data_IF_599955751379
#
_entry.id   IF_599955751379
#
_cell.length_a   1.000
_cell.length_b   1.000
_cell.length_c   1.000
_cell.angle_alpha   90.00
_cell.angle_beta   90.00
_cell.angle_gamma   90.00
#
_symmetry.space_group_name_H-M   'P 1'
#
loop_
_entity.id
_entity.type
_entity.pdbx_description
1 polymer ?
#
# COMPACT_ATOMS: atom_id res chain seq x y z
N UNK A 1 -23.06 12.29 -6.59
CA UNK A 1 -22.73 11.22 -5.66
C UNK A 1 -21.90 11.76 -4.58
N UNK A 2 -21.70 10.90 -3.32
CA UNK A 2 -20.80 10.98 -2.33
C UNK A 2 -19.58 10.71 -2.65
N UNK A 3 -18.36 11.81 -2.04
CA UNK A 3 -17.15 11.63 -2.14
C UNK A 3 -16.21 11.93 -0.86
N UNK A 4 -15.35 11.21 -0.34
CA UNK A 4 -14.27 11.36 0.73
C UNK A 4 -13.20 13.25 0.19
N UNK A 5 -12.82 13.90 0.85
CA UNK A 5 -12.12 14.53 0.08
C UNK A 5 -11.71 16.08 1.56
N UNK A 6 -10.19 15.71 0.97
CA UNK A 6 -9.12 16.75 2.25
C UNK A 6 -9.85 18.28 1.76
N UNK A 7 -10.04 19.17 2.39
CA UNK A 7 -11.11 20.17 2.74
C UNK A 7 -9.81 21.52 3.49
N UNK A 8 -8.28 20.80 3.84
CA UNK A 8 -7.23 21.73 4.64
C UNK A 8 -6.41 20.58 5.63
N UNK A 9 -5.53 21.18 5.85
CA UNK A 9 -4.67 20.08 6.98
C UNK A 9 -5.22 19.62 7.86
N UNK A 10 -5.12 17.96 7.88
CA UNK A 10 -5.96 17.20 9.07
C UNK A 10 -7.40 17.44 8.81
N UNK A 11 -7.79 17.56 8.02
CA UNK A 11 -9.52 18.11 7.83
C UNK A 11 -9.87 17.41 6.52
N UNK A 12 -10.80 16.08 6.68
CA UNK A 12 -11.65 15.62 5.66
C UNK A 12 -13.27 15.89 5.74
N UNK A 13 -13.68 15.53 4.67
CA UNK A 13 -15.10 15.84 4.99
C UNK A 13 -15.71 14.91 3.41
N UNK A 14 -16.77 14.88 3.76
CA UNK A 14 -17.90 13.85 2.83
C UNK A 14 -18.34 14.96 2.16
N UNK A 15 -18.64 14.61 0.89
CA UNK A 15 -19.06 15.94 -0.47
C UNK A 15 -19.64 15.21 -1.35
N UNK A 16 -20.70 16.48 -1.91
CA UNK A 16 -21.47 15.88 -2.80
C UNK A 16 -21.03 16.56 -4.33
N UNK A 17 -20.68 15.77 -4.86
CA UNK A 17 -19.87 15.85 -6.44
C UNK A 17 -20.68 15.33 -7.35
N UNK A 18 -20.54 15.76 -8.91
CA UNK A 18 -21.35 15.54 -9.91
C UNK A 18 -20.74 13.63 -10.39
N UNK A 19 -21.84 12.83 -10.32
CA UNK A 19 -20.92 11.24 -10.89
C UNK A 19 -20.56 11.68 -12.20
N UNK A 20 -19.45 10.60 -12.39
CA UNK A 20 -18.71 11.00 -13.69
C UNK A 20 -19.35 10.46 -14.93
N UNK A 21 -18.86 10.60 -15.87
CA UNK A 21 -19.27 9.88 -17.29
C UNK A 21 -18.26 9.60 -17.79
N UNK A 22 -18.24 8.76 -19.31
CA UNK A 22 -16.99 8.57 -20.01
C UNK A 22 -16.87 10.01 -20.64
N UNK A 23 -15.66 10.24 -21.15
CA UNK A 23 -15.05 11.64 -21.78
C UNK A 23 -14.26 11.18 -23.00
N UNK A 24 -13.46 9.51 -22.42
CA UNK A 24 -12.86 8.99 -23.91
C UNK A 24 -13.76 7.88 -24.45
N UNK A 25 -13.62 7.59 -25.43
CA UNK A 25 -13.88 6.17 -25.89
C UNK A 25 -12.90 4.83 -25.41
N UNK A 26 -12.40 5.21 -24.51
CA UNK A 26 -11.68 4.20 -23.84
C UNK A 26 -11.73 4.17 -22.65
N UNK A 27 -12.40 5.20 -21.86
CA UNK A 27 -12.77 4.73 -20.28
C UNK A 27 -13.76 3.73 -19.86
N UNK A 28 -13.76 3.95 -18.61
CA UNK A 28 -14.85 3.32 -17.91
C UNK A 28 -15.43 4.08 -16.57
N UNK A 29 -16.55 4.09 -16.63
CA UNK A 29 -17.24 4.39 -14.93
C UNK A 29 -17.60 2.86 -14.21
N UNK A 30 -16.51 2.82 -13.43
CA UNK A 30 -16.92 1.91 -11.99
C UNK A 30 -17.45 2.21 -10.90
N UNK A 31 -18.81 1.56 -10.11
CA UNK A 31 -19.59 2.10 -9.38
C UNK A 31 -18.22 1.19 -8.45
N UNK A 32 -18.18 1.84 -7.47
CA UNK A 32 -17.21 1.28 -6.35
C UNK A 32 -17.84 0.51 -5.28
N UNK A 33 -17.36 -0.62 -5.00
CA UNK A 33 -18.10 -1.44 -3.90
C UNK A 33 -17.34 -1.05 -2.71
N UNK A 34 -16.08 -1.48 -2.55
CA UNK A 34 -15.22 -0.82 -1.61
C UNK A 34 -13.63 -0.12 -1.79
N UNK A 35 -13.19 0.94 -1.22
CA UNK A 35 -12.24 1.45 -1.17
C UNK A 35 -11.61 1.39 0.41
N UNK A 36 -10.42 1.80 0.49
CA UNK A 36 -9.28 1.85 1.83
C UNK A 36 -9.02 3.24 1.70
N UNK A 37 -8.67 3.31 3.02
CA UNK A 37 -7.48 4.42 3.97
C UNK A 37 -6.08 3.58 3.53
N UNK A 38 -5.70 4.59 2.45
CA UNK A 38 -3.85 4.34 2.59
C UNK A 38 -2.95 4.99 3.74
N UNK A 39 -1.51 4.49 3.84
CA UNK A 39 -0.55 4.94 4.77
C UNK A 39 -0.64 6.53 3.90
N UNK A 40 -0.16 6.48 2.64
CA UNK A 40 0.57 7.48 2.05
C UNK A 40 -1.20 8.31 1.26
N UNK A 41 -2.30 8.40 2.38
CA UNK A 41 -3.47 9.51 1.72
C UNK A 41 -3.12 10.22 2.93
N UNK A 42 -2.39 9.82 4.00
CA UNK A 42 -1.93 10.58 5.24
C UNK A 42 -0.99 11.85 5.04
N UNK A 43 0.30 11.77 3.76
CA UNK A 43 1.21 12.76 3.61
C UNK A 43 0.43 14.03 3.05
N UNK A 44 -0.87 13.55 2.26
CA UNK A 44 -1.61 14.48 1.98
C UNK A 44 -2.50 15.24 2.86
N UNK A 45 -2.90 14.16 3.83
CA UNK A 45 -3.49 14.79 5.01
C UNK A 45 -3.06 15.69 5.65
N UNK A 46 -1.97 15.68 6.13
CA UNK A 46 -0.77 16.52 6.43
C UNK A 46 -0.65 17.86 6.25
N UNK A 47 -0.78 17.58 4.80
CA UNK A 47 -0.67 19.45 3.69
C UNK A 47 -1.38 20.13 4.18
N UNK A 48 -1.39 21.31 3.44
CA UNK A 48 -2.04 22.71 3.64
C UNK A 48 -2.30 23.08 2.32
N UNK A 49 -2.77 22.15 0.83
CA UNK A 49 -3.10 22.30 -0.21
C UNK A 49 -4.47 22.26 -0.56
N UNK A 50 -5.28 22.44 0.06
CA UNK A 50 -6.92 21.73 -0.03
C UNK A 50 -7.50 23.01 0.76
N UNK A 51 -8.92 23.49 0.86
CA UNK A 51 -9.50 24.45 0.93
C UNK A 51 -11.01 23.92 0.91
N UNK A 52 -12.05 24.23 1.72
CA UNK A 52 -13.46 24.53 1.64
C UNK A 52 -14.09 24.75 0.37
N UNK A 53 -13.22 25.67 -0.44
CA UNK A 53 -13.69 26.16 -1.54
C UNK A 53 -13.03 25.58 -2.38
N UNK A 54 -12.02 24.42 -2.60
CA UNK A 54 -11.46 23.80 -3.33
C UNK A 54 -10.95 23.02 -2.96
N UNK A 55 -12.04 21.88 -2.65
CA UNK A 55 -11.90 20.77 -2.01
C UNK A 55 -11.14 19.44 -2.52
N UNK A 56 -10.28 18.65 -2.18
CA UNK A 56 -9.61 17.63 -3.16
C UNK A 56 -10.07 16.47 -3.09
N UNK A 57 -10.72 15.73 -3.67
CA UNK A 57 -10.94 14.11 -3.49
C UNK A 57 -9.55 13.27 -3.31
N UNK A 58 -9.79 12.33 -2.16
CA UNK A 58 -8.33 11.63 -2.35
C UNK A 58 -8.99 10.21 -2.40
N UNK A 59 -7.82 9.17 -2.08
CA UNK A 59 -8.17 7.50 -2.29
C UNK A 59 -7.98 7.09 -3.42
N UNK A 60 -6.81 5.89 -3.64
CA UNK A 60 -6.29 5.02 -4.36
C UNK A 60 -6.77 3.66 -4.29
N UNK A 61 -7.02 3.18 -3.26
CA UNK A 61 -7.23 1.49 -3.41
C UNK A 61 -8.97 1.69 -3.47
N UNK A 62 -8.88 0.51 -4.79
CA UNK A 62 -10.71 0.62 -4.97
C UNK A 62 -10.76 -0.82 -5.56
N UNK A 63 -11.87 -1.10 -5.68
CA UNK A 63 -12.51 -2.87 -6.26
C UNK A 63 -14.31 -2.09 -6.47
N UNK A 64 -14.46 -2.71 -7.39
CA UNK A 64 -15.99 -2.20 -7.93
C UNK A 64 -16.48 -3.07 -9.20
N UNK A 65 -18.01 -2.97 -9.74
CA UNK A 65 -18.12 -2.88 -10.72
C UNK A 65 -18.43 -2.24 -12.00
N UNK A 66 -18.18 -2.77 -13.54
CA UNK A 66 -18.01 -1.70 -14.37
C UNK A 66 -19.57 -1.23 -14.40
N UNK A 67 -20.00 -0.15 -14.12
CA UNK A 67 -21.65 0.13 -14.83
C UNK A 67 -21.41 0.81 -16.14
N UNK A 68 -20.58 1.57 -16.92
CA UNK A 68 -20.31 2.13 -18.48
C UNK A 68 -19.02 1.57 -19.45
N UNK A 69 -19.15 1.68 -20.07
CA UNK A 69 -17.91 1.27 -21.15
C UNK A 69 -17.89 2.50 -22.52
N UNK A 70 -16.86 2.89 -22.63
CA UNK A 70 -16.86 3.62 -23.76
C UNK A 70 -16.55 2.82 -24.81
N UNK A 71 -16.77 3.63 -26.22
CA UNK A 71 -16.79 2.64 -27.80
C UNK A 71 -15.97 1.93 -28.51
N UNK A 72 -14.33 1.70 -27.71
CA UNK A 72 -13.12 1.88 -27.87
C UNK A 72 -12.77 0.59 -26.94
N UNK A 73 -13.57 0.14 -25.59
CA UNK A 73 -12.70 -0.67 -24.67
C UNK A 73 -13.61 -1.79 -25.13
N UNK A 74 -12.70 -3.28 -25.22
CA UNK A 74 -12.99 -4.02 -25.82
C UNK A 74 -12.68 -5.88 -25.09
N UNK A 75 -12.49 -5.68 -24.23
CA UNK A 75 -11.73 -6.79 -23.26
C UNK A 75 -12.96 -6.65 -21.88
N UNK A 76 -13.13 -5.77 -21.56
CA UNK A 76 -13.94 -5.09 -20.04
C UNK A 76 -15.46 -4.76 -20.78
N UNK A 77 -16.24 -5.11 -20.11
CA UNK A 77 -18.01 -4.68 -20.08
C UNK A 77 -18.58 -4.22 -18.38
N UNK A 78 -20.02 -3.70 -19.23
CA UNK A 78 -20.82 -3.48 -17.95
C UNK A 78 -20.60 -5.17 -16.91
N UNK A 79 -20.89 -4.64 -15.71
CA UNK A 79 -20.76 -6.43 -14.66
C UNK A 79 -19.95 -6.93 -14.35
N UNK A 80 -18.61 -6.48 -15.27
CA UNK A 80 -17.53 -6.81 -14.78
C UNK A 80 -17.02 -6.53 -13.58
N UNK A 81 -16.22 -7.35 -12.41
CA UNK A 81 -15.59 -7.10 -10.95
C UNK A 81 -14.12 -6.48 -11.69
N UNK A 82 -13.94 -5.36 -11.00
CA UNK A 82 -12.81 -5.03 -11.31
C UNK A 82 -11.69 -4.20 -10.21
N UNK A 83 -10.61 -4.55 -10.10
CA UNK A 83 -9.70 -3.31 -9.04
C UNK A 83 -9.15 -2.35 -9.60
N UNK A 84 -9.17 -1.62 -9.25
CA UNK A 84 -8.74 -0.42 -9.43
C UNK A 84 -7.68 0.06 -9.26
N UNK A 85 -6.51 -0.03 -9.55
CA UNK A 85 -4.82 0.26 -9.05
C UNK A 85 -4.81 1.63 -8.99
N UNK A 86 -3.79 1.77 -7.97
CA UNK A 86 -3.50 3.01 -7.50
C UNK A 86 -2.42 3.85 -8.88
N UNK A 87 -2.00 3.70 -9.58
CA UNK A 87 -1.65 3.78 -10.85
C UNK A 87 -1.68 3.28 -12.31
N UNK A 88 -2.25 4.20 -13.21
CA UNK A 88 -2.90 3.35 -14.43
C UNK A 88 -2.13 3.38 -14.84
N UNK A 89 -1.97 2.70 -15.96
CA UNK A 89 -1.30 2.74 -18.29
C UNK A 89 -2.13 3.29 -18.80
N UNK A 90 -1.82 3.62 -19.72
CA UNK A 90 -2.01 4.61 -20.63
C UNK A 90 -1.52 3.82 -21.73
N UNK A 91 -1.51 2.69 -22.24
CA UNK A 91 -1.64 1.96 -23.51
C UNK A 91 0.11 1.85 -24.31
N UNK A 92 0.92 2.34 -23.33
CA UNK A 92 2.32 2.94 -23.88
C UNK A 92 3.54 1.69 -23.19
N UNK A 93 4.07 1.04 -23.76
CA UNK A 93 5.19 0.49 -23.31
C UNK A 93 6.09 1.67 -22.32
N UNK A 94 6.08 1.64 -21.61
CA UNK A 94 7.37 2.59 -20.04
C UNK A 94 7.73 1.56 -19.14
N UNK A 95 8.46 2.05 -18.36
CA UNK A 95 8.98 1.79 -17.36
C UNK A 95 8.49 2.00 -16.23
N UNK A 96 8.01 1.63 -15.25
CA UNK A 96 6.65 1.40 -14.16
C UNK A 96 5.76 2.26 -14.19
N UNK A 97 4.69 3.15 -13.51
CA UNK A 97 3.51 3.28 -13.33
C UNK A 97 3.72 4.79 -14.11
N UNK A 98 2.80 4.61 -15.16
CA UNK A 98 2.94 5.89 -15.63
C UNK A 98 2.20 6.79 -15.20
N UNK A 99 1.36 7.34 -15.09
CA UNK A 99 -0.24 8.19 -14.70
C UNK A 99 -0.41 8.08 -12.88
N UNK A 100 -0.29 8.71 -12.04
CA UNK A 100 -1.08 8.72 -11.03
C UNK A 100 -2.28 8.51 -10.74
N UNK A 101 -3.08 7.87 -10.26
CA UNK A 101 -4.62 7.49 -10.58
C UNK A 101 -5.28 8.70 -10.02
N UNK A 102 -4.85 9.20 -8.87
CA UNK A 102 -6.05 10.58 -8.63
C UNK A 102 -6.01 11.74 -9.41
N UNK A 103 -4.76 11.65 -10.35
CA UNK A 103 -4.52 12.29 -11.01
C UNK A 103 -4.91 12.15 -12.36
N UNK A 104 -5.16 11.21 -12.52
CA UNK A 104 -5.60 10.48 -13.93
C UNK A 104 -7.58 10.35 -13.91
N UNK A 105 -7.70 9.71 -12.82
CA UNK A 105 -9.38 9.87 -12.47
C UNK A 105 -10.10 11.25 -12.18
N UNK A 106 -9.43 12.24 -11.86
CA UNK A 106 -9.83 13.89 -11.42
C UNK A 106 -10.74 13.26 -10.10
N UNK A 107 -10.80 12.21 -9.66
CA UNK A 107 -12.04 11.73 -8.39
C UNK A 107 -11.17 10.59 -8.03
N UNK A 108 -10.97 11.03 -6.40
CA UNK A 108 -10.81 10.57 -5.72
C UNK A 108 -10.92 8.71 -5.70
N UNK A 109 -10.39 7.56 -5.33
CA UNK A 109 -11.38 6.42 -5.47
C UNK A 109 -11.86 6.20 -4.57
N UNK A 110 -11.99 6.93 -3.17
CA UNK A 110 -12.92 7.12 -1.60
C UNK A 110 -14.04 7.43 -2.39
N UNK A 111 -15.12 7.38 -3.09
CA UNK A 111 -15.96 7.69 -3.78
C UNK A 111 -17.20 6.42 -4.12
N UNK A 112 -18.32 6.76 -4.31
CA UNK A 112 -19.33 5.66 -5.06
C UNK A 112 -19.30 5.26 -6.41
N UNK A 113 -18.77 6.38 -7.39
CA UNK A 113 -18.25 6.40 -8.46
C UNK A 113 -16.73 6.99 -8.48
N UNK A 114 -16.21 5.60 -10.01
CA UNK A 114 -14.37 6.73 -10.36
C UNK A 114 -14.98 6.20 -11.91
N UNK A 115 -14.27 7.48 -12.96
CA UNK A 115 -13.94 7.34 -14.13
C UNK A 115 -12.20 6.85 -14.23
N UNK A 116 -12.12 5.34 -14.91
CA UNK A 116 -11.47 5.61 -15.33
C UNK A 116 -10.49 5.51 -16.50
N UNK A 117 -9.88 5.91 -17.06
CA UNK A 117 -8.78 6.27 -18.41
C UNK A 117 -8.34 4.98 -18.75
N UNK A 118 -8.21 4.50 -20.15
CA UNK A 118 -7.62 3.93 -20.71
C UNK A 118 -8.08 2.56 -19.86
N UNK A 119 -9.34 1.92 -20.03
CA UNK A 119 -9.79 0.54 -19.03
C UNK A 119 -9.40 -0.76 -19.27
N UNK A 120 -8.90 -0.85 -20.96
CA UNK A 120 -8.79 -2.45 -20.55
C UNK A 120 -7.16 -2.39 -20.22
N UNK A 121 -6.32 -1.63 -20.38
CA UNK A 121 -5.15 -1.61 -19.67
C UNK A 121 -4.71 -1.35 -18.33
N UNK A 122 -5.31 -0.42 -17.61
CA UNK A 122 -5.70 0.16 -16.22
C UNK A 122 -6.53 -0.71 -15.30
N UNK A 123 -7.64 -1.44 -15.66
CA UNK A 123 -8.21 -2.27 -14.79
C UNK A 123 -7.93 -3.88 -14.63
N UNK A 124 -8.05 -4.16 -13.48
CA UNK A 124 -8.27 -5.64 -13.28
C UNK A 124 -8.77 -6.61 -12.88
N UNK A 125 -9.43 -7.12 -13.96
CA UNK A 125 -10.67 -8.00 -13.84
C UNK A 125 -10.26 -9.28 -13.09
N UNK A 126 -11.58 -9.44 -12.07
CA UNK A 126 -11.07 -10.63 -10.93
C UNK A 126 -12.79 -11.52 -11.07
N UNK A 127 -12.45 -12.81 -10.66
CA UNK A 127 -13.40 -13.69 -10.98
C UNK A 127 -13.95 -13.71 -10.01
N UNK A 128 -14.76 -12.46 -9.27
CA UNK A 128 -15.71 -12.67 -8.29
C UNK A 128 -17.45 -11.98 -8.65
N UNK A 129 -18.09 -12.00 -8.32
CA UNK A 129 -19.67 -11.53 -7.80
C UNK A 129 -20.08 -11.05 -6.73
N UNK A 130 -21.50 -10.88 -7.07
CA UNK A 130 -22.53 -9.95 -6.03
C UNK A 130 -22.58 -10.73 -4.64
N UNK A 131 -22.35 -12.21 -4.95
CA UNK A 131 -22.56 -12.99 -3.69
C UNK A 131 -21.63 -13.73 -3.49
N UNK A 132 -20.32 -13.18 -3.64
CA UNK A 132 -18.84 -13.43 -3.18
C UNK A 132 -18.85 -12.54 -1.37
N UNK A 133 -18.58 -13.90 -1.09
CA UNK A 133 -18.15 -13.19 0.24
C UNK A 133 -17.38 -12.08 0.79
N UNK A 134 -17.71 -11.20 1.28
CA UNK A 134 -16.92 -10.05 1.66
C UNK A 134 -15.20 -9.50 2.00
N UNK A 135 -15.28 -10.59 2.99
CA UNK A 135 -14.05 -11.18 2.93
C UNK A 135 -13.02 -11.25 1.66
N UNK A 136 -13.13 -12.34 1.01
CA UNK A 136 -13.18 -12.46 -0.60
C UNK A 136 -12.73 -11.14 -0.93
N UNK A 137 -13.90 -10.49 -1.21
CA UNK A 137 -13.61 -8.72 -1.84
C UNK A 137 -12.49 -8.00 -1.21
N UNK A 138 -12.05 -8.15 -0.33
CA UNK A 138 -11.52 -6.93 0.88
C UNK A 138 -9.66 -8.25 0.51
N UNK A 139 -10.04 -9.23 0.12
CA UNK A 139 -8.94 -9.29 0.10
C UNK A 139 -8.23 -8.96 -1.54
N UNK A 140 -9.47 -9.52 -2.59
CA UNK A 140 -8.94 -8.41 -4.29
C UNK A 140 -9.15 -6.85 -4.04
N UNK A 141 -9.21 -6.01 -3.41
CA UNK A 141 -9.69 -4.69 -3.01
C UNK A 141 -7.61 -4.43 -2.65
N UNK A 142 -7.07 -4.96 -1.64
CA UNK A 142 -5.67 -4.89 -1.37
C UNK A 142 -4.67 -5.21 -2.78
N UNK A 143 -5.26 -6.05 -3.69
CA UNK A 143 -4.24 -6.00 -5.10
C UNK A 143 -4.04 -4.61 -5.52
N UNK A 144 -4.72 -3.60 -5.65
CA UNK A 144 -4.62 -2.30 -6.07
C UNK A 144 -3.77 -1.65 -5.64
N UNK A 145 -2.64 -1.96 -4.36
CA UNK A 145 -1.90 -1.36 -3.99
C UNK A 145 -0.93 -2.33 -2.79
N UNK A 146 -1.42 -1.98 -1.14
CA UNK A 146 -0.57 -2.27 -0.49
C UNK A 146 0.11 -4.11 -0.78
N UNK A 147 -0.98 -5.21 -1.36
CA UNK A 147 -0.36 -6.13 -1.44
C UNK A 147 0.76 -6.38 -2.72
N UNK A 148 0.70 -5.64 -3.55
CA UNK A 148 1.04 -5.15 -4.87
C UNK A 148 2.66 -4.86 -4.09
N UNK A 149 3.23 -3.86 -3.40
CA UNK A 149 3.84 -2.97 -2.75
C UNK A 149 4.23 -3.86 -1.49
N UNK A 150 4.29 -4.53 -0.77
CA UNK A 150 4.69 -5.37 0.06
C UNK A 150 5.32 -6.16 -0.80
N UNK A 151 4.56 -7.34 -1.84
CA UNK A 151 5.34 -8.02 -2.26
C UNK A 151 6.62 -7.19 -3.92
N UNK A 152 6.39 -6.05 -3.94
CA UNK A 152 7.61 -5.97 -5.05
C UNK A 152 8.36 -5.29 -3.69
N UNK A 153 8.71 -4.98 -2.09
CA UNK A 153 9.35 -4.81 -1.88
C UNK A 153 10.47 -5.93 -1.38
N UNK A 154 10.06 -7.08 -0.96
CA UNK A 154 10.53 -8.82 -1.63
C UNK A 154 11.53 -8.37 -2.65
N UNK A 155 10.60 -8.38 -3.77
CA UNK A 155 11.42 -8.15 -5.37
C UNK A 155 12.84 -7.30 -4.93
N UNK A 156 12.65 -6.41 -4.21
CA UNK A 156 13.41 -5.32 -5.02
C UNK A 156 14.56 -5.13 -3.92
N UNK A 157 14.28 -6.29 -2.69
CA UNK A 157 15.26 -6.99 -1.69
C UNK A 157 15.96 -8.45 -2.29
N UNK A 158 15.25 -8.89 -3.79
CA UNK A 158 15.84 -10.35 -4.08
C UNK A 158 15.44 -11.06 -2.91
N UNK A 159 14.11 -11.08 -2.53
CA UNK A 159 13.95 -12.41 -1.53
C UNK A 159 13.81 -13.94 -2.22
N UNK A 160 14.66 -14.44 -1.54
CA UNK A 160 14.27 -16.13 -2.27
C UNK A 160 13.98 -17.27 -1.02
N UNK A 161 13.39 -18.33 -1.17
CA UNK A 161 13.52 -18.82 -0.16
C UNK A 161 14.11 -19.62 0.32
N UNK A 162 14.23 -19.84 2.11
CA UNK A 162 14.75 -20.00 3.20
C UNK A 162 15.39 -18.58 3.65
N UNK A 163 15.95 -17.47 2.80
CA UNK A 163 16.08 -15.70 3.46
C UNK A 163 15.38 -16.03 4.56
N UNK A 164 16.54 -14.81 5.86
CA UNK A 164 15.71 -14.27 6.90
C UNK A 164 15.68 -12.87 6.61
N UNK A 165 14.36 -12.72 6.50
CA UNK A 165 13.83 -10.93 6.54
C UNK A 165 13.37 -10.13 7.48
N UNK A 166 14.13 -8.93 7.44
CA UNK A 166 13.39 -7.87 8.70
C UNK A 166 12.73 -6.66 7.70
N UNK A 167 11.29 -6.59 8.64
CA UNK A 167 10.47 -5.49 7.66
C UNK A 167 10.15 -4.23 8.90
N UNK A 168 11.00 -3.65 8.40
CA UNK A 168 10.73 -1.79 9.12
C UNK A 168 9.32 -1.19 8.87
N UNK A 169 8.81 -1.25 9.67
CA UNK A 169 7.24 -0.72 9.70
C UNK A 169 6.80 -1.74 9.88
N UNK A 170 5.33 -1.70 10.35
CA UNK A 170 3.90 -2.94 10.62
C UNK A 170 2.92 -2.27 10.28
N UNK A 171 3.07 -1.41 9.38
CA UNK A 171 1.90 -1.02 8.79
C UNK A 171 1.30 -1.66 7.48
N UNK A 172 0.24 -1.17 7.06
CA UNK A 172 -0.38 -1.75 5.91
C UNK A 172 0.78 -2.56 5.15
N UNK A 173 1.89 -1.91 4.43
CA UNK A 173 2.25 -2.54 3.38
C UNK A 173 3.36 -3.44 4.24
N UNK A 174 3.82 -3.22 5.31
CA UNK A 174 4.83 -3.82 6.08
C UNK A 174 3.66 -5.28 6.29
N UNK A 175 2.81 -5.48 7.10
CA UNK A 175 2.03 -6.40 7.28
C UNK A 175 1.89 -7.24 5.59
N UNK A 176 1.59 -7.12 4.78
CA UNK A 176 1.67 -7.56 3.25
C UNK A 176 3.41 -8.04 2.91
N UNK A 177 3.91 -7.29 3.34
CA UNK A 177 5.79 -7.47 3.03
C UNK A 177 5.75 -9.35 4.18
N UNK A 178 5.25 -8.61 5.14
CA UNK A 178 4.96 -10.16 6.44
C UNK A 178 4.42 -11.66 5.66
N UNK A 179 3.34 -11.17 5.20
CA UNK A 179 2.21 -12.48 4.75
C UNK A 179 3.29 -12.58 2.96
N UNK A 180 4.03 -11.98 2.05
CA UNK A 180 4.69 -12.38 0.80
C UNK A 180 5.49 -13.00 1.50
N UNK A 181 6.97 -12.80 2.21
CA UNK A 181 7.93 -13.18 2.54
C UNK A 181 7.27 -14.24 3.12
N UNK A 182 6.49 -14.96 4.10
CA UNK A 182 6.18 -16.50 4.13
C UNK A 182 5.47 -17.06 3.28
N UNK A 183 4.80 -16.45 2.37
CA UNK A 183 4.30 -17.28 0.66
C UNK A 183 5.48 -18.11 0.47
N UNK A 184 6.22 -16.91 -0.02
CA UNK A 184 7.91 -16.71 -0.82
C UNK A 184 8.66 -18.06 0.11
N UNK A 185 8.40 -17.96 1.45
CA UNK A 185 9.47 -19.36 1.97
C UNK A 185 10.30 -18.52 2.71
N UNK A 186 10.28 -17.53 3.60
CA UNK A 186 11.43 -17.02 4.25
C UNK A 186 11.56 -18.14 5.39
N UNK A 187 12.69 -18.16 5.97
CA UNK A 187 12.91 -18.90 7.07
C UNK A 187 12.64 -18.42 8.75
N UNK A 188 12.82 -17.35 8.31
CA UNK A 188 12.57 -16.26 9.55
C UNK A 188 12.13 -14.92 8.91
N UNK A 189 11.29 -14.01 9.75
CA UNK A 189 10.88 -12.95 9.33
C UNK A 189 10.65 -12.31 10.83
N UNK A 190 11.51 -11.03 10.90
CA UNK A 190 11.39 -9.92 11.65
C UNK A 190 10.49 -9.35 11.58
N UNK A 191 10.28 -8.34 12.52
CA UNK A 191 9.34 -7.25 12.31
C UNK A 191 9.92 -5.66 13.11
N UNK A 192 9.96 -4.63 13.10
CA UNK A 192 10.38 -3.67 13.82
C UNK A 192 9.10 -2.46 13.77
N UNK A 193 8.90 -2.16 14.52
CA UNK A 193 7.84 -0.96 14.73
C UNK A 193 7.62 -0.46 16.00
N UNK A 194 6.83 0.30 16.63
CA UNK A 194 6.33 0.88 17.87
C UNK A 194 4.97 0.53 18.76
N UNK A 195 4.04 0.48 17.08
CA UNK A 195 2.30 0.42 17.63
C UNK A 195 2.66 -1.43 18.04
N UNK A 196 1.83 -1.49 19.73
CA UNK A 196 2.13 -2.64 20.06
C UNK A 196 0.95 -3.69 19.31
N UNK A 197 -0.30 -3.15 19.29
CA UNK A 197 -1.63 -3.52 17.63
C UNK A 197 -0.96 -4.55 16.67
N UNK A 198 0.07 -3.82 16.10
CA UNK A 198 0.62 -3.72 14.97
C UNK A 198 1.89 -5.17 14.95
N UNK A 199 2.30 -5.02 15.67
CA UNK A 199 3.30 -5.81 16.51
C UNK A 199 2.59 -6.69 16.68
N UNK A 200 1.59 -7.23 17.23
CA UNK A 200 0.79 -8.38 17.98
C UNK A 200 0.64 -9.07 16.57
N UNK A 201 -0.47 -8.43 15.62
CA UNK A 201 -0.69 -8.89 14.24
C UNK A 201 0.09 -9.49 13.64
N UNK A 202 1.47 -8.46 13.22
CA UNK A 202 2.39 -9.62 12.60
C UNK A 202 3.57 -10.63 13.26
N UNK A 203 2.60 -10.83 14.62
CA UNK A 203 3.25 -11.99 15.39
C UNK A 203 2.69 -12.98 14.71
N UNK A 204 0.99 -12.92 14.72
CA UNK A 204 -0.31 -13.44 14.20
C UNK A 204 0.03 -14.17 13.02
N UNK A 205 0.94 -13.23 12.05
CA UNK A 205 0.90 -13.49 10.69
C UNK A 205 2.42 -14.57 10.80
N UNK A 206 3.03 -14.58 11.90
CA UNK A 206 4.86 -15.65 11.81
C UNK A 206 5.84 -14.95 12.23
N UNK A 207 5.43 -13.99 12.07
CA UNK A 207 6.73 -12.33 12.13
C UNK A 207 7.21 -12.61 14.12
N UNK A 208 8.30 -12.47 14.14
CA UNK A 208 9.37 -11.79 15.15
C UNK A 208 9.17 -10.76 15.86
N UNK A 209 8.34 -10.12 16.50
CA UNK A 209 8.28 -8.49 16.97
C UNK A 209 9.52 -7.69 17.50
N UNK A 210 10.04 -6.50 17.04
CA UNK A 210 10.94 -6.02 17.51
C UNK A 210 10.19 -4.60 17.94
N UNK A 211 10.32 -4.23 19.33
CA UNK A 211 9.60 -3.15 19.49
C UNK A 211 10.83 -1.77 19.67
N UNK A 212 10.93 -1.21 18.41
CA UNK A 212 12.06 0.01 18.90
C UNK A 212 11.75 0.73 20.15
N UNK A 213 10.67 1.44 20.48
CA UNK A 213 10.36 2.50 22.06
C UNK A 213 10.99 1.27 23.14
N UNK A 214 11.64 0.02 22.91
CA UNK A 214 12.06 -0.90 24.22
C UNK A 214 13.17 -1.08 24.27
N UNK A 215 13.64 -1.65 23.08
CA UNK A 215 15.20 -1.63 22.68
C UNK A 215 15.52 -1.14 21.22
N UNK A 216 17.16 -1.25 21.00
CA UNK A 216 17.48 -0.87 20.04
C UNK A 216 17.25 -1.86 19.13
N UNK A 217 16.47 -1.37 17.60
CA UNK A 217 16.19 -2.76 16.86
C UNK A 217 17.66 -3.01 16.22
N UNK A 218 18.71 -2.48 15.86
CA UNK A 218 20.17 -3.26 15.10
C UNK A 218 19.93 -4.30 16.31
N UNK A 219 20.95 -3.91 17.64
CA UNK A 219 20.85 -4.79 18.91
C UNK A 219 20.64 -6.02 18.50
N UNK A 220 18.96 -5.95 18.90
CA UNK A 220 17.92 -6.64 18.25
C UNK A 220 18.00 -8.05 17.73
N UNK A 221 17.83 -7.24 16.20
CA UNK A 221 18.55 -7.81 15.12
C UNK A 221 19.67 -8.92 15.28
N UNK A 222 20.99 -8.51 15.52
CA UNK A 222 22.42 -8.83 15.70
C UNK A 222 22.21 -10.24 16.80
N UNK A 223 21.22 -9.93 17.82
CA UNK A 223 20.85 -11.01 18.80
C UNK A 223 20.20 -12.28 18.30
N UNK A 224 19.44 -11.73 17.32
CA UNK A 224 18.71 -12.82 16.66
C UNK A 224 19.70 -13.68 15.30
N UNK A 225 20.33 -12.69 14.58
CA UNK A 225 21.12 -12.96 13.35
C UNK A 225 22.22 -11.74 13.69
N UNK A 226 23.57 -13.11 14.23
CA UNK A 226 24.92 -11.96 14.38
C UNK A 226 25.87 -11.52 13.22
N UNK A 227 25.60 -12.83 12.21
CA UNK A 227 26.19 -12.16 10.62
C UNK A 227 25.04 -11.42 10.01
N UNK A 228 24.33 -11.16 10.74
CA UNK A 228 22.84 -10.34 9.72
C UNK A 228 21.92 -10.58 9.39
N UNK A 229 21.02 -10.22 8.75
CA UNK A 229 19.27 -10.60 7.88
C UNK A 229 20.13 -10.55 6.67
N UNK A 230 19.78 -11.58 5.85
CA UNK A 230 20.05 -11.59 4.70
C UNK A 230 18.56 -10.61 3.36
N UNK A 231 17.74 -10.37 3.92
CA UNK A 231 16.78 -9.16 3.21
C UNK A 231 16.21 -8.29 4.06
N UNK A 232 16.47 -7.40 3.91
CA UNK A 232 15.11 -5.81 5.01
C UNK A 232 14.51 -5.28 3.45
N UNK A 233 13.51 -5.32 4.04
CA UNK A 233 12.47 -4.20 3.68
C UNK A 233 12.25 -2.91 4.41
N UNK A 234 12.27 -2.06 3.91
CA UNK A 234 11.92 -0.75 4.37
C UNK A 234 9.98 -0.16 4.04
N UNK A 235 9.61 -0.52 5.15
CA UNK A 235 7.74 0.08 4.36
C UNK A 235 7.64 0.91 5.11
N UNK A 236 8.23 1.82 5.50
CA UNK A 236 7.89 3.40 6.23
C UNK A 236 8.46 4.31 5.58
N UNK A 237 9.56 5.04 4.95
CA UNK A 237 9.38 5.97 4.13
C UNK A 237 10.42 7.34 5.17
N UNK A 238 9.58 8.58 4.47
CA UNK A 238 10.83 9.34 4.79
C UNK A 238 9.77 10.11 6.53
N UNK A 239 8.68 9.63 6.82
CA UNK A 239 8.22 9.65 8.28
C UNK A 239 8.79 9.21 9.40
N UNK A 240 9.53 8.26 9.28
CA UNK A 240 9.92 7.46 9.84
C UNK A 240 10.43 8.29 11.40
N UNK A 241 10.19 7.86 12.91
CA UNK A 241 10.16 7.93 13.97
C UNK A 241 11.82 7.47 14.86
N UNK A 242 12.19 8.24 15.53
CA UNK A 242 13.52 8.03 16.36
C UNK A 242 12.63 6.67 18.05
N UNK A 243 13.39 6.64 18.69
CA UNK A 243 12.57 6.04 19.54
C UNK A 243 11.81 7.05 20.80
N UNK A 244 12.05 8.41 20.09
CA UNK A 244 11.63 9.72 21.03
C UNK A 244 10.49 10.08 20.46
N UNK A 245 10.40 9.67 19.30
CA UNK A 245 9.23 10.09 18.45
C UNK A 245 9.65 10.99 17.93
N UNK A 246 11.01 11.92 17.36
CA UNK A 246 11.27 12.46 16.81
C UNK A 246 11.38 11.99 15.31
N UNK A 247 11.17 12.85 14.40
CA UNK A 247 10.74 12.33 12.65
C UNK A 247 12.10 12.61 12.53
N UNK A 248 12.74 11.37 11.45
CA UNK A 248 14.19 11.26 11.30
C UNK A 248 14.39 10.64 9.80
N UNK A 249 14.08 10.93 9.06
CA UNK A 249 13.44 10.71 7.75
C UNK A 249 14.93 9.35 6.75
N UNK A 250 15.82 9.28 7.71
CA UNK A 250 17.13 8.41 6.85
C UNK A 250 17.03 7.41 8.26
N UNK A 251 17.03 7.07 9.54
CA UNK A 251 16.97 6.25 10.63
C UNK A 251 16.47 4.45 9.77
N UNK A 252 15.65 4.44 9.19
CA UNK A 252 15.19 3.17 8.97
C UNK A 252 16.24 2.63 7.47
N UNK A 253 16.98 3.61 6.44
CA UNK A 253 18.11 2.95 6.16
C UNK A 253 19.19 2.74 6.15
N UNK A 254 19.80 3.75 7.56
CA UNK A 254 20.77 3.16 8.27
C UNK A 254 21.06 2.71 8.99
N UNK A 255 19.55 2.00 9.66
CA UNK A 255 19.58 0.39 11.06
C UNK A 255 19.39 -0.56 9.67
N UNK A 256 18.78 -0.45 8.35
CA UNK A 256 18.76 -1.43 7.47
C UNK A 256 20.60 -1.84 6.77
N UNK A 257 21.53 -0.92 6.58
CA UNK A 257 22.63 -1.07 6.17
C UNK A 257 23.08 -1.76 7.11
N UNK A 258 23.00 -1.23 8.19
CA UNK A 258 23.43 -1.97 10.18
C UNK A 258 23.34 -3.37 9.69
N UNK A 259 21.99 -3.54 9.86
CA UNK A 259 21.74 -4.74 9.72
C UNK A 259 21.72 -6.20 8.77
N UNK A 260 21.89 -5.84 7.79
CA UNK A 260 21.93 -6.34 6.49
C UNK A 260 23.55 -7.57 6.06
N UNK A 261 23.05 -8.43 6.39
CA UNK A 261 24.34 -9.41 5.76
C UNK A 261 25.39 -9.10 4.68
N UNK A 262 26.49 -9.45 5.06
CA UNK A 262 27.01 -9.59 2.94
C UNK A 262 26.49 -10.22 2.26
N UNK A 263 26.42 -9.46 1.13
CA UNK A 263 25.76 -9.96 -0.30
C UNK A 263 24.08 -10.10 0.06
N UNK A 264 23.75 -9.52 0.69
CA UNK A 264 22.07 -9.13 1.34
C UNK A 264 21.67 -8.46 0.10
N UNK A 265 20.25 -7.71 0.50
CA UNK A 265 19.39 -7.00 -0.37
C UNK A 265 18.93 -6.00 0.20
N UNK A 266 18.39 -4.74 0.03
CA UNK A 266 17.74 -3.64 0.79
C UNK A 266 16.68 -3.58 -0.13
N UNK A 267 15.20 -3.75 -0.01
CA UNK A 267 13.93 -3.05 -0.78
C UNK A 267 13.19 -2.11 -0.26
N UNK A 268 13.20 -1.51 -1.21
CA UNK A 268 12.69 0.33 -0.36
C UNK A 268 11.22 0.35 -1.46
N UNK A 269 9.93 0.42 -0.39
CA UNK A 269 9.03 0.85 -0.80
C UNK A 269 7.87 1.89 0.01
N UNK A 270 8.73 2.18 1.50
CA UNK A 270 8.45 3.22 1.69
C UNK A 270 8.85 4.58 0.82
N UNK A 271 7.73 5.46 1.41
CA UNK A 271 8.00 7.60 0.30
C UNK A 271 9.16 7.75 0.75
N UNK A 272 10.31 8.49 -0.58
CA UNK A 272 10.90 9.41 0.18
C UNK A 272 10.33 10.53 -1.03
N UNK A 273 11.80 11.47 -0.93
CA UNK A 273 11.57 12.54 -1.80
C UNK A 273 10.60 13.47 -1.21
N UNK A 274 9.51 13.94 -0.33
CA UNK A 274 9.02 14.54 0.21
C UNK A 274 9.10 15.01 1.43
N UNK A 275 8.88 16.25 2.09
CA UNK A 275 9.89 16.46 3.22
C UNK A 275 10.42 17.40 2.93
N UNK A 276 11.04 18.11 4.37
CA UNK A 276 12.18 19.07 4.38
C UNK A 276 13.58 18.30 5.25
N UNK A 277 13.72 17.40 5.14
CA UNK A 277 14.89 16.94 5.83
C UNK A 277 16.29 15.86 4.54
N UNK A 278 16.81 15.80 4.38
CA UNK A 278 17.99 14.89 3.63
C UNK A 278 17.83 13.68 4.15
N UNK A 279 17.44 12.79 2.67
CA UNK A 279 17.25 11.36 3.00
C UNK A 279 18.89 11.02 2.47
N UNK A 280 19.31 10.10 3.60
CA UNK A 280 21.19 9.47 2.88
C UNK A 280 20.85 8.34 3.51
N UNK A 281 21.80 7.30 3.07
CA UNK A 281 21.97 6.08 2.92
C UNK A 281 23.80 6.10 3.45
N UNK A 282 24.00 5.07 3.98
CA UNK A 282 25.88 5.16 4.63
C UNK A 282 26.48 4.01 3.23
N UNK A 283 27.45 4.83 2.59
CA UNK A 283 27.98 4.15 1.26
C UNK A 283 28.45 3.07 2.50
N UNK A 284 29.48 3.56 2.86
CA UNK A 284 30.79 2.65 3.34
C UNK A 284 30.41 1.18 3.87
N UNK A 285 28.66 1.08 4.49
CA UNK A 285 28.57 -0.79 4.69
C UNK A 285 28.04 -1.07 3.09
N UNK A 286 27.62 -0.69 2.74
CA UNK A 286 27.27 -1.07 1.19
C UNK A 286 28.81 -1.36 0.62
N UNK A 287 29.27 -0.28 0.29
CA UNK A 287 30.82 -1.07 -0.32
C UNK A 287 31.42 -2.27 0.33
N UNK A 288 32.02 -2.06 1.67
CA UNK A 288 32.11 -2.97 2.25
C UNK A 288 31.75 -4.12 2.55
N UNK A 289 30.48 -4.41 2.62
CA UNK A 289 29.92 -5.76 2.66
C UNK A 289 29.10 -6.10 1.26
N UNK A 290 28.90 -5.65 0.11
CA UNK A 290 28.98 -5.69 -0.92
C UNK A 290 26.97 -6.34 -1.21
N UNK A 291 26.49 -5.78 -0.29
CA UNK A 291 24.65 -5.84 -0.48
C UNK A 291 24.34 -4.79 -1.17
N UNK A 292 22.86 -4.98 -1.96
CA UNK A 292 22.20 -4.33 -2.97
C UNK A 292 21.77 -3.11 -2.30
N UNK A 293 21.12 -2.19 -2.73
CA UNK A 293 19.64 -1.69 -2.31
C UNK A 293 18.97 -1.09 -3.63
N UNK A 294 17.81 -1.73 -3.72
CA UNK A 294 16.65 -1.13 -4.96
C UNK A 294 15.49 -0.51 -4.29
N UNK A 295 14.91 0.22 -4.29
CA UNK A 295 13.78 1.14 -4.55
C UNK A 295 12.59 1.30 -5.85
N UNK A 296 11.46 1.69 -5.03
CA UNK A 296 10.63 2.56 -6.07
C UNK A 296 9.45 2.21 -5.89
N UNK A 297 8.42 2.90 -6.93
CA UNK A 297 6.88 2.59 -6.66
C UNK A 297 6.69 1.00 -7.27
N UNK A 298 5.71 0.41 -6.67
CA UNK A 298 5.21 -0.59 -7.23
C UNK A 298 4.57 -0.79 -8.69
N UNK A 299 4.15 -1.70 -9.36
CA UNK A 299 3.19 -1.62 -10.35
C UNK A 299 2.17 -3.39 -10.20
N UNK A 300 1.21 -2.21 -9.36
CA UNK A 300 -0.20 -3.57 -9.18
C UNK A 300 -0.26 -4.13 -10.08
N UNK A 301 -0.29 -3.55 -11.51
CA UNK A 301 -0.25 -4.66 -13.17
C UNK A 301 0.19 -5.00 -13.33
N UNK A 302 1.45 -5.19 -13.10
CA UNK A 302 2.58 -5.87 -12.97
C UNK A 302 2.50 -7.18 -12.34
N UNK A 303 1.92 -7.12 -11.53
CA UNK A 303 2.03 -8.12 -10.33
C UNK A 303 0.64 -8.62 -10.54
N UNK A 304 -0.43 -8.71 -11.21
CA UNK A 304 -1.67 -8.68 -11.35
C UNK A 304 -1.89 -10.09 -11.27
N UNK A 305 -1.28 -10.99 -11.90
CA UNK A 305 -1.45 -11.95 -12.10
C UNK A 305 -0.68 -13.07 -11.19
N UNK A 306 0.43 -12.28 -10.77
CA UNK A 306 0.75 -13.45 -9.27
C UNK A 306 -0.57 -13.23 -8.36
N UNK A 307 -0.96 -11.96 -7.90
CA UNK A 307 -1.70 -11.76 -6.82
C UNK A 307 -3.07 -12.17 -6.98
N UNK A 308 -4.01 -12.56 -7.95
CA UNK A 308 -4.89 -12.95 -8.75
C UNK A 308 -4.32 -14.72 -8.54
N UNK A 309 -3.71 -15.47 -8.76
CA UNK A 309 -3.38 -16.71 -8.00
C UNK A 309 -2.75 -17.17 -6.77
N UNK A 310 -2.48 -16.26 -6.17
CA UNK A 310 -2.50 -16.32 -4.44
C UNK A 310 -3.55 -16.41 -3.67
N UNK A 311 -4.36 -15.27 -4.37
CA UNK A 311 -5.87 -15.24 -3.41
C UNK A 311 -6.52 -16.08 -4.19
N UNK A 312 -6.47 -16.72 -5.16
CA UNK A 312 -7.45 -17.69 -6.26
C UNK A 312 -7.54 -19.49 -5.47
N UNK A 313 -5.70 -19.68 -4.80
CA UNK A 313 -5.17 -20.80 -4.18
C UNK A 313 -6.08 -20.93 -2.50
N UNK A 314 -6.39 -19.54 -2.10
CA UNK A 314 -6.57 -19.21 -0.76
C UNK A 314 -5.26 -19.38 0.30
N UNK A 315 -4.07 -19.05 -0.52
CA UNK A 315 -3.07 -19.18 0.12
C UNK A 315 -2.41 -18.00 1.36
N UNK A 316 -3.29 -16.98 1.06
CA UNK A 316 -3.21 -15.39 1.75
C UNK A 316 -4.64 -15.08 1.95
N UNK A 317 -4.38 -13.91 2.60
CA UNK A 317 -5.60 -13.98 2.95
C UNK A 317 -5.24 -12.25 3.47
N UNK A 318 -5.21 -11.42 2.24
CA UNK A 318 -4.69 -9.92 2.93
C UNK A 318 -5.58 -9.17 3.57
N UNK A 319 -7.23 -9.51 4.16
CA UNK A 319 -7.83 -8.86 4.42
C UNK A 319 -7.85 -9.45 6.43
N UNK A 320 -7.20 -9.77 6.18
CA UNK A 320 -6.78 -10.18 7.88
C UNK A 320 -6.00 -8.99 8.62
N UNK A 321 -5.85 -8.01 7.61
CA UNK A 321 -5.15 -6.66 8.17
C UNK A 321 -6.45 -5.71 8.88
N UNK A 322 -7.70 -6.07 8.28
CA UNK A 322 -8.85 -5.01 8.28
C UNK A 322 -8.76 -4.72 9.95
N UNK A 323 -8.85 -3.57 10.33
CA UNK A 323 -9.30 -3.46 11.89
C UNK A 323 -10.78 -2.68 11.84
N UNK A 324 -10.95 -1.82 10.73
CA UNK A 324 -12.10 -1.60 10.49
C UNK A 324 -12.97 -1.43 8.83
N UNK A 325 -14.05 -1.73 8.93
CA UNK A 325 -15.11 -1.41 8.06
C UNK A 325 -16.12 -0.31 8.02
N UNK A 326 -16.66 0.27 7.36
CA UNK A 326 -17.29 1.38 7.70
C UNK A 326 -17.96 1.96 6.86
N UNK A 327 -18.84 2.80 6.54
CA UNK A 327 -19.56 3.28 5.69
C UNK A 327 -18.88 5.17 5.12
N UNK A 328 -19.48 5.82 4.39
CA UNK A 328 -17.92 6.59 3.95
C UNK A 328 -18.73 8.11 4.75
N UNK A 329 -19.87 7.90 5.38
CA UNK A 329 -20.07 9.43 6.01
C UNK A 329 -18.72 9.40 7.65
N UNK A 330 -18.47 8.21 7.70
CA UNK A 330 -17.55 7.89 8.94
C UNK A 330 -15.69 8.38 8.84
N UNK A 331 -15.92 8.33 7.45
CA UNK A 331 -14.25 8.36 6.94
C UNK A 331 -13.80 9.94 7.51
N UNK A 332 -13.94 10.20 7.91
CA UNK A 332 -13.62 11.86 8.82
C UNK A 332 -13.32 11.58 10.03
N UNK A 333 -13.86 10.50 10.48
CA UNK A 333 -13.30 10.29 12.08
C UNK A 333 -12.39 8.99 11.97
N UNK A 334 -12.28 8.66 10.59
CA UNK A 334 -11.36 6.74 11.07
C UNK A 334 -10.01 7.38 10.22
N UNK A 335 -10.13 8.58 9.35
CA UNK A 335 -8.69 9.42 9.10
C UNK A 335 -7.90 9.71 10.44
N UNK A 336 -8.86 9.91 11.11
CA UNK A 336 -8.18 10.90 12.48
C UNK A 336 -7.57 9.95 13.36
N UNK A 337 -8.33 8.57 13.36
CA UNK A 337 -7.56 7.40 14.32
C UNK A 337 -6.61 6.96 13.88
N UNK A 338 -7.06 6.93 12.13
CA UNK A 338 -5.57 6.25 11.30
C UNK A 338 -4.28 7.14 11.61
N UNK A 339 -4.75 8.18 11.35
CA UNK A 339 -3.47 9.03 11.42
C UNK A 339 -2.91 8.71 12.97
N UNK A 340 -3.94 8.68 14.04
CA UNK A 340 -3.50 8.49 15.28
C UNK A 340 -2.86 7.17 15.50
N UNK A 341 -2.52 6.32 14.42
CA UNK A 341 -2.28 4.85 14.74
C UNK A 341 -3.43 3.86 15.53
N UNK A 342 -4.65 4.05 15.61
CA UNK A 342 -5.48 3.27 15.96
C UNK A 342 -5.90 2.29 15.70
N UNK A 343 -5.95 2.52 14.20
CA UNK A 343 -6.40 1.26 12.97
C UNK A 343 -5.10 0.95 12.41
N UNK A 344 -4.81 -0.33 12.20
CA UNK A 344 -4.24 -1.05 10.84
C UNK A 344 -4.15 -0.93 9.36
N UNK A 345 -5.81 -0.83 9.06
CA UNK A 345 -6.15 -1.27 7.66
C UNK A 345 -7.98 -0.65 7.70
N UNK A 346 -8.10 0.19 7.43
CA UNK A 346 -9.26 0.80 7.27
C UNK A 346 -10.34 0.45 5.80
N UNK A 347 -11.20 -0.14 5.89
CA UNK A 347 -12.38 -0.42 4.38
C UNK A 347 -13.52 0.44 4.86
N UNK A 348 -13.72 1.45 3.32
CA UNK A 348 -14.95 2.16 3.56
C UNK A 348 -15.66 1.13 2.21
N UNK A 349 -17.18 0.59 2.50
CA UNK A 349 -17.79 -0.17 2.27
C UNK A 349 -19.02 0.68 1.37
N UNK A 350 -19.47 0.88 0.06
CA UNK A 350 -20.47 1.30 -0.46
C UNK A 350 -21.50 0.38 -0.73
N UNK A 351 -23.20 0.18 -0.11
CA UNK A 351 -24.25 -0.49 -1.08
C UNK A 351 -24.51 -0.67 -1.99
N UNK A 352 -24.33 -1.84 -2.40
CA UNK A 352 -24.91 -2.35 -3.42
C UNK A 352 -26.13 -2.60 -4.18
#
# INVERSE_FOLDING_TARGET
MRAVALVGAFNISVIDVPKPSIINATDAVVRIAATAICGSDLHRYHENSASPESPQQIGHEAIGVIEEVGDSVELLKSGDWVVIPFAFDDGHYQYGPTVDAEAASSTGMQAEYARIPYADDSLMPVPINGSTNISIIHDYLFMSDIFATGWAALDFASQGPGDTVAVFGAGPVGQMAILSAGVRGASKIYVVDHVQDRLELAAAHGAIPINFALEDPVEALRRFEPAGVTRVVDCVGFEAEDAQGNVNSSIVLHEAGQVVAPQGGIGVVGVYGSGDQAETIDIKPLFMNNFSVRGGVSSPLDLGTVMLNLLASGKTHPSSIVSAVIGIEDAPEYYRRFNRREETKVVIEFPF
#
